data_IF_635793838417
#
_entry.id   IF_635793838417
#
_cell.length_a   1.000
_cell.length_b   1.000
_cell.length_c   1.000
_cell.angle_alpha   90.00
_cell.angle_beta   90.00
_cell.angle_gamma   90.00
#
_symmetry.space_group_name_H-M   'P 1'
#
loop_
_entity.id
_entity.type
_entity.pdbx_description
1 polymer ?
#
# COMPACT_ATOMS: atom_id res chain seq x y z
N UNK A 1 16.68 14.33 -23.32
CA UNK A 1 16.22 15.69 -22.49
C UNK A 1 16.64 15.40 -20.89
N UNK A 2 17.08 16.15 -20.31
CA UNK A 2 17.49 16.22 -19.30
C UNK A 2 16.46 16.21 -18.19
N UNK A 3 15.65 15.33 -17.58
CA UNK A 3 14.74 15.55 -16.36
C UNK A 3 14.97 15.90 -15.02
N UNK A 4 14.10 17.28 -15.09
CA UNK A 4 14.19 18.36 -14.19
C UNK A 4 12.96 17.95 -12.93
N UNK A 5 13.74 17.50 -12.13
CA UNK A 5 13.01 17.27 -10.93
C UNK A 5 13.12 18.45 -9.82
N UNK A 6 11.60 18.36 -8.95
CA UNK A 6 11.55 19.51 -8.40
C UNK A 6 11.12 18.91 -6.64
N UNK A 7 11.39 19.01 -5.69
CA UNK A 7 11.21 18.56 -4.60
C UNK A 7 10.65 20.21 -3.27
N UNK A 8 9.55 19.88 -3.25
CA UNK A 8 8.60 20.31 -2.33
C UNK A 8 8.42 20.09 -1.16
N UNK A 9 9.01 20.94 0.44
CA UNK A 9 9.25 20.51 1.43
C UNK A 9 9.43 19.37 1.99
N UNK A 10 10.15 18.35 1.03
CA UNK A 10 10.74 17.03 0.90
C UNK A 10 12.17 16.74 1.56
N UNK A 11 13.12 16.48 2.23
CA UNK A 11 13.84 16.74 2.40
C UNK A 11 15.04 15.83 1.35
N UNK A 12 15.07 16.05 -0.23
CA UNK A 12 16.07 15.17 -0.94
C UNK A 12 16.91 15.96 -1.57
N UNK A 13 18.33 15.61 -0.50
CA UNK A 13 19.58 16.21 -1.36
C UNK A 13 20.09 15.37 -2.28
N UNK A 14 20.38 15.99 -3.57
CA UNK A 14 20.11 15.52 -4.72
C UNK A 14 20.68 16.56 -6.09
N UNK A 15 22.01 16.40 -6.72
CA UNK A 15 22.73 17.80 -7.82
C UNK A 15 21.04 17.85 -8.57
N UNK A 16 20.52 16.79 -9.07
CA UNK A 16 19.59 17.25 -9.82
C UNK A 16 18.04 17.50 -9.23
N UNK A 17 17.93 17.52 -8.16
CA UNK A 17 17.04 17.75 -7.71
C UNK A 17 16.69 19.39 -6.96
N UNK A 18 15.84 20.38 -8.05
CA UNK A 18 15.65 21.40 -7.03
C UNK A 18 14.86 21.52 -5.65
N UNK A 19 15.52 22.07 -4.85
CA UNK A 19 14.59 21.90 -3.65
C UNK A 19 14.33 23.46 -3.81
N UNK A 20 12.63 23.18 -3.01
CA UNK A 20 11.92 24.72 -2.85
C UNK A 20 10.65 24.57 -1.47
N UNK A 21 10.12 25.28 -0.87
CA UNK A 21 8.97 24.56 -0.12
C UNK A 21 7.73 25.33 -0.91
N UNK A 22 6.95 24.54 -0.36
CA UNK A 22 5.05 24.66 -0.67
C UNK A 22 4.98 26.23 -1.00
N UNK A 23 4.90 27.16 -0.65
CA UNK A 23 5.17 28.34 -1.02
C UNK A 23 6.57 29.29 -1.73
N UNK A 24 6.76 28.38 -2.29
CA UNK A 24 8.22 29.34 -3.21
C UNK A 24 7.84 29.33 -4.71
N UNK A 25 8.64 29.97 -5.18
CA UNK A 25 8.37 30.87 -6.52
C UNK A 25 8.42 29.74 -7.64
N UNK A 26 8.77 28.88 -7.67
CA UNK A 26 8.82 27.63 -8.90
C UNK A 26 7.65 27.55 -9.28
N UNK A 27 7.13 27.25 -10.31
CA UNK A 27 5.78 26.74 -10.87
C UNK A 27 5.99 25.05 -10.63
N UNK A 28 5.05 24.25 -10.95
CA UNK A 28 5.38 22.95 -10.48
C UNK A 28 5.20 22.47 -11.98
N UNK A 29 4.82 23.13 -13.34
CA UNK A 29 3.85 22.54 -14.52
C UNK A 29 5.66 23.50 -15.56
N UNK A 30 6.52 23.62 -14.72
CA UNK A 30 8.22 24.05 -15.06
C UNK A 30 8.84 22.66 -15.04
N UNK A 31 8.87 21.82 -14.31
CA UNK A 31 9.04 20.43 -13.96
C UNK A 31 8.90 19.21 -14.44
N UNK A 32 9.10 18.04 -14.92
CA UNK A 32 9.02 16.82 -15.47
C UNK A 32 8.21 15.77 -14.30
N UNK A 33 9.15 16.07 -12.97
CA UNK A 33 8.20 15.53 -11.76
C UNK A 33 8.53 16.63 -10.48
N UNK A 34 7.60 16.67 -9.63
CA UNK A 34 7.30 17.28 -8.35
C UNK A 34 7.29 15.87 -7.13
N UNK A 35 8.38 16.08 -6.30
CA UNK A 35 8.23 15.40 -5.04
C UNK A 35 7.71 15.89 -4.29
N UNK A 36 6.56 15.57 -3.52
CA UNK A 36 6.02 16.68 -1.96
C UNK A 36 5.64 15.76 -1.28
N UNK A 37 6.42 16.13 0.39
CA UNK A 37 5.93 15.69 1.26
C UNK A 37 4.90 17.06 1.86
N UNK A 38 3.36 16.48 2.07
CA UNK A 38 2.29 17.84 2.19
C UNK A 38 2.22 17.93 3.71
N UNK A 39 3.10 17.13 4.71
CA UNK A 39 3.04 17.58 6.46
C UNK A 39 3.68 19.18 6.81
N UNK A 40 4.68 19.98 6.20
CA UNK A 40 4.83 21.10 6.57
C UNK A 40 3.80 22.39 6.26
N UNK A 41 2.73 21.82 4.96
CA UNK A 41 1.65 22.68 4.38
C UNK A 41 0.81 23.63 5.68
N UNK A 42 0.43 22.11 6.37
CA UNK A 42 -0.27 22.43 7.60
C UNK A 42 0.12 23.25 8.84
N UNK A 43 1.42 23.06 9.40
CA UNK A 43 1.94 24.06 9.93
C UNK A 43 1.75 25.49 9.81
N UNK A 44 1.24 26.24 8.58
CA UNK A 44 1.44 27.81 8.34
C UNK A 44 -0.17 28.17 8.95
N UNK A 45 -0.88 27.21 9.49
CA UNK A 45 -1.96 27.86 10.29
C UNK A 45 -2.31 27.07 11.50
N UNK A 46 -1.32 26.13 11.74
CA UNK A 46 -1.68 25.40 13.04
C UNK A 46 -0.72 26.15 14.52
N UNK A 47 0.09 26.94 14.20
CA UNK A 47 0.81 27.34 14.82
C UNK A 47 0.49 29.05 14.95
N UNK A 48 0.06 29.85 13.73
CA UNK A 48 -0.26 30.88 14.20
C UNK A 48 -2.24 31.37 14.62
N UNK A 49 -2.84 29.98 13.94
CA UNK A 49 -4.51 30.64 13.90
C UNK A 49 -4.45 29.72 15.63
N UNK A 50 -5.74 30.64 16.55
CA UNK A 50 -5.99 30.02 17.54
C UNK A 50 -7.11 28.86 17.30
N UNK A 51 -7.23 27.93 17.92
CA UNK A 51 -9.05 27.18 17.71
C UNK A 51 -10.35 27.44 18.41
N UNK A 52 -10.60 27.57 17.41
CA UNK A 52 -11.63 27.99 18.18
C UNK A 52 -13.10 27.12 19.14
N UNK A 53 -13.78 27.70 20.43
CA UNK A 53 -14.21 26.74 21.04
C UNK A 53 -14.98 25.51 20.38
N UNK A 54 -15.48 25.58 19.07
CA UNK A 54 -15.53 24.10 18.62
C UNK A 54 -15.28 23.39 18.11
N UNK A 55 -13.50 23.50 18.10
CA UNK A 55 -12.06 22.64 18.08
C UNK A 55 -11.98 23.00 16.66
N UNK A 56 -12.63 24.10 16.11
CA UNK A 56 -12.19 24.43 14.58
C UNK A 56 -11.07 25.78 14.38
N UNK A 57 -10.18 25.21 13.50
CA UNK A 57 -9.19 26.82 13.27
C UNK A 57 -10.23 27.00 12.53
N UNK A 58 -10.33 28.75 12.73
CA UNK A 58 -10.89 29.42 11.78
C UNK A 58 -10.36 30.86 11.65
N UNK A 59 -10.04 31.74 10.41
CA UNK A 59 -9.90 32.71 9.90
C UNK A 59 -10.36 33.45 9.52
N UNK A 60 -10.93 34.92 9.37
CA UNK A 60 -11.69 35.73 8.70
C UNK A 60 -11.04 36.57 7.73
N UNK A 61 -11.12 35.99 6.53
CA UNK A 61 -10.17 37.04 5.43
C UNK A 61 -10.07 38.24 5.36
N UNK A 62 -11.58 38.81 5.97
CA UNK A 62 -11.16 39.88 5.57
C UNK A 62 -10.60 41.21 7.03
N UNK A 63 -10.22 40.23 8.47
CA UNK A 63 -10.08 40.44 9.09
C UNK A 63 -8.36 40.25 9.60
N UNK A 64 -7.98 39.13 9.45
CA UNK A 64 -6.86 38.32 9.34
C UNK A 64 -5.73 38.92 8.66
N UNK A 65 -5.59 40.28 8.29
CA UNK A 65 -5.09 40.70 7.42
C UNK A 65 -4.65 40.49 5.88
N UNK A 66 -5.58 39.63 5.48
CA UNK A 66 -5.28 38.95 4.22
C UNK A 66 -4.98 37.37 4.49
N UNK A 67 -4.23 36.88 4.93
CA UNK A 67 -3.84 35.92 5.60
C UNK A 67 -4.34 34.17 5.06
N UNK A 68 -6.01 34.32 5.34
CA UNK A 68 -6.96 33.32 4.58
C UNK A 68 -6.90 33.70 3.07
N UNK A 69 -7.47 34.73 2.50
CA UNK A 69 -7.23 34.94 0.91
C UNK A 69 -5.76 34.46 0.52
N UNK A 70 -4.76 35.08 1.40
CA UNK A 70 -3.20 34.37 0.65
C UNK A 70 -3.14 32.99 0.51
N UNK A 71 -3.69 32.35 1.85
CA UNK A 71 -3.64 30.73 1.75
C UNK A 71 -4.46 29.47 0.11
N UNK A 72 -5.64 31.09 0.72
CA UNK A 72 -6.77 29.99 -0.78
C UNK A 72 -5.87 30.71 -1.81
N UNK A 73 -5.44 31.19 -2.53
CA UNK A 73 -4.89 31.91 -3.61
C UNK A 73 -3.42 30.81 -4.14
N UNK A 74 -3.04 30.65 -2.80
CA UNK A 74 -1.59 29.46 -2.98
C UNK A 74 -2.30 28.13 -3.31
N UNK A 75 -3.29 27.95 -2.62
CA UNK A 75 -3.93 26.64 -2.73
C UNK A 75 -4.34 26.36 -4.39
N UNK A 76 -4.98 27.65 -4.86
CA UNK A 76 -5.41 27.85 -5.72
C UNK A 76 -4.38 27.40 -7.01
N UNK A 77 -3.40 28.01 -7.04
CA UNK A 77 -2.15 28.61 -7.93
C UNK A 77 -1.44 26.71 -7.87
N UNK A 78 -1.36 26.06 -6.88
CA UNK A 78 -0.73 24.98 -6.52
C UNK A 78 -1.61 24.26 -7.70
N UNK A 79 -2.92 24.16 -7.10
CA UNK A 79 -3.99 23.00 -7.88
C UNK A 79 -4.16 23.30 -9.22
N UNK A 80 -3.79 24.71 -9.84
CA UNK A 80 -3.58 25.04 -11.57
C UNK A 80 -2.27 24.29 -11.84
N UNK A 81 -1.16 24.66 -11.41
CA UNK A 81 0.06 24.12 -11.68
C UNK A 81 0.07 22.69 -11.76
N UNK A 82 -0.25 21.94 -10.42
CA UNK A 82 -0.09 20.40 -10.61
C UNK A 82 -0.91 19.94 -11.88
N UNK A 83 -2.07 20.39 -12.07
CA UNK A 83 -2.97 19.92 -13.15
C UNK A 83 -2.72 20.15 -14.42
N UNK A 84 -1.99 21.51 -14.76
CA UNK A 84 -0.82 21.85 -16.08
C UNK A 84 0.00 20.30 -16.11
N UNK A 85 0.75 20.36 -15.02
CA UNK A 85 1.82 19.09 -15.25
C UNK A 85 1.48 18.03 -15.45
N UNK A 86 0.55 17.33 -14.60
CA UNK A 86 -0.41 16.01 -15.04
C UNK A 86 -1.05 16.29 -16.46
N UNK A 87 -2.20 16.76 -16.86
CA UNK A 87 -2.57 16.58 -17.77
C UNK A 87 -2.45 16.88 -19.19
N UNK A 88 -1.23 18.44 -19.28
CA UNK A 88 -0.69 18.71 -20.73
C UNK A 88 0.96 18.21 -20.41
N UNK A 89 1.44 18.44 -19.84
CA UNK A 89 3.03 18.15 -19.60
C UNK A 89 3.06 16.67 -19.51
N UNK A 90 2.21 15.68 -19.14
CA UNK A 90 2.13 14.50 -19.07
C UNK A 90 3.05 14.16 -18.20
N UNK A 91 3.57 15.04 -16.84
CA UNK A 91 4.78 14.64 -15.92
C UNK A 91 4.17 13.91 -14.88
N UNK A 92 5.02 13.89 -13.66
CA UNK A 92 4.87 12.56 -12.42
C UNK A 92 4.98 13.66 -11.05
N UNK A 93 3.55 13.60 -10.32
CA UNK A 93 4.00 13.84 -9.01
C UNK A 93 3.84 12.59 -8.09
N UNK A 94 4.64 12.89 -7.16
CA UNK A 94 5.14 12.16 -6.39
C UNK A 94 4.72 12.42 -4.43
N UNK A 95 3.73 12.01 -4.25
CA UNK A 95 3.60 12.90 -2.93
C UNK A 95 3.30 11.91 -1.73
N UNK A 96 3.93 12.65 -0.29
CA UNK A 96 3.95 11.24 0.56
C UNK A 96 2.22 11.37 1.16
N UNK A 97 2.11 9.83 1.49
CA UNK A 97 0.84 9.74 2.18
C UNK A 97 0.63 10.12 3.17
N UNK A 98 0.17 11.43 4.04
CA UNK A 98 -0.15 11.70 5.25
C UNK A 98 -1.26 11.70 5.86
N UNK A 99 -2.08 11.77 6.88
CA UNK A 99 -3.00 12.26 7.62
C UNK A 99 -3.51 13.75 7.11
N UNK A 100 -4.46 14.16 6.50
CA UNK A 100 -5.25 15.20 6.05
C UNK A 100 -4.76 16.31 6.88
N UNK A 101 -4.71 15.87 8.44
CA UNK A 101 -4.42 17.30 9.19
C UNK A 101 -5.08 17.89 9.72
N UNK A 102 -5.06 18.92 10.78
CA UNK A 102 -5.84 20.16 10.80
C UNK A 102 -6.27 20.97 10.08
N UNK A 103 -7.69 20.92 9.56
CA UNK A 103 -7.93 22.10 8.54
C UNK A 103 -8.33 22.94 8.92
N UNK A 104 -8.34 24.09 7.70
CA UNK A 104 -8.50 25.54 8.62
C UNK A 104 -9.73 26.19 7.39
N UNK A 105 -10.63 26.87 8.33
CA UNK A 105 -11.66 27.29 7.33
C UNK A 105 -11.33 28.40 7.20
N UNK A 106 -11.74 29.07 6.28
CA UNK A 106 -11.26 30.86 6.50
C UNK A 106 -12.95 31.40 5.50
N UNK A 107 -13.44 32.17 6.54
CA UNK A 107 -14.62 32.69 6.15
C UNK A 107 -14.39 34.18 5.34
N UNK A 108 -15.18 34.31 4.62
CA UNK A 108 -15.19 35.66 3.64
C UNK A 108 -16.43 36.13 4.26
N UNK A 109 -16.67 37.05 5.22
CA UNK A 109 -17.82 37.53 5.53
C UNK A 109 -18.84 36.48 6.56
N UNK A 110 -20.55 37.15 5.98
CA UNK A 110 -21.21 35.89 6.33
C UNK A 110 -21.38 35.00 5.64
N UNK A 111 -20.87 34.17 4.61
CA UNK A 111 -20.68 33.13 3.65
C UNK A 111 -20.14 31.86 4.60
N UNK A 112 -20.86 30.81 3.89
CA UNK A 112 -20.21 29.59 4.24
C UNK A 112 -18.82 29.49 3.79
N UNK A 113 -17.58 29.25 5.06
CA UNK A 113 -16.24 29.59 4.97
C UNK A 113 -15.80 28.87 4.03
N UNK A 114 -14.87 28.72 3.19
CA UNK A 114 -14.05 27.45 2.51
C UNK A 114 -12.98 26.77 3.33
N UNK A 115 -12.94 25.52 3.53
CA UNK A 115 -12.06 24.68 4.50
C UNK A 115 -10.92 24.01 3.70
N UNK A 116 -9.78 24.56 3.51
CA UNK A 116 -8.49 23.89 3.29
C UNK A 116 -8.16 23.16 3.69
N UNK A 117 -7.06 22.13 3.43
CA UNK A 117 -6.14 20.92 4.06
C UNK A 117 -4.56 20.78 3.33
N UNK A 118 -3.71 20.18 3.93
CA UNK A 118 -2.78 20.15 3.10
C UNK A 118 -2.73 19.15 1.44
N UNK A 119 -4.11 19.04 1.49
CA UNK A 119 -4.20 18.25 0.56
C UNK A 119 -5.27 19.05 -0.57
N UNK A 120 -5.52 20.39 -0.54
CA UNK A 120 -6.73 20.98 -1.10
C UNK A 120 -5.68 21.08 -2.59
N UNK A 121 -4.58 21.37 -2.38
CA UNK A 121 -3.90 21.99 -3.72
C UNK A 121 -4.46 20.56 -4.80
N UNK A 122 -4.08 19.40 -4.52
CA UNK A 122 -4.31 18.16 -5.25
C UNK A 122 -5.56 18.95 -6.53
N UNK A 123 -5.25 18.05 -8.00
CA UNK A 123 -6.11 18.12 -8.72
C UNK A 123 -7.49 17.69 -8.65
N UNK A 124 -8.16 17.86 -9.12
CA UNK A 124 -9.40 16.39 -9.20
C UNK A 124 -9.54 15.79 -10.73
N UNK A 125 -9.15 14.73 -10.28
CA UNK A 125 -9.79 13.58 -11.58
C UNK A 125 -11.11 12.81 -10.79
N UNK A 126 -11.74 12.78 -12.58
CA UNK A 126 -12.64 11.71 -12.07
C UNK A 126 -12.79 10.58 -13.31
N UNK A 127 -12.40 9.29 -12.65
CA UNK A 127 -12.47 8.15 -13.78
C UNK A 127 -14.10 7.50 -13.75
N UNK A 128 -14.54 6.62 -14.69
CA UNK A 128 -15.49 5.97 -14.54
C UNK A 128 -15.66 4.85 -15.53
N UNK A 129 -15.83 3.76 -15.19
CA UNK A 129 -16.50 2.27 -15.88
C UNK A 129 -17.84 2.84 -15.95
N UNK A 130 -18.04 1.69 -16.34
CA UNK A 130 -19.81 1.19 -16.73
C UNK A 130 -20.76 0.98 -15.36
N UNK A 131 -19.98 1.11 -14.38
CA UNK A 131 -20.65 0.53 -13.19
C UNK A 131 -19.60 1.22 -11.63
N UNK A 132 -19.03 1.61 -12.29
CA UNK A 132 -18.05 2.55 -11.05
C UNK A 132 -17.96 3.76 -11.70
N UNK A 133 -17.79 4.49 -10.14
CA UNK A 133 -17.21 6.37 -10.63
C UNK A 133 -16.19 6.46 -9.49
N UNK A 134 -14.94 6.60 -10.03
CA UNK A 134 -13.67 7.11 -8.93
C UNK A 134 -13.51 9.00 -9.24
N UNK A 135 -13.93 9.61 -8.06
CA UNK A 135 -13.75 11.01 -8.05
C UNK A 135 -12.63 11.22 -6.72
N UNK A 136 -11.80 11.33 -7.39
CA UNK A 136 -10.42 11.84 -6.46
C UNK A 136 -10.00 13.45 -6.77
N UNK A 137 -9.66 14.14 -5.70
CA UNK A 137 -9.49 13.77 -3.88
C UNK A 137 -11.18 13.65 -3.10
N UNK A 138 -12.02 13.55 -3.82
CA UNK A 138 -12.90 13.88 -3.21
C UNK A 138 -14.15 12.90 -2.44
N UNK A 139 -14.45 11.62 -3.28
CA UNK A 139 -14.06 10.13 -2.85
C UNK A 139 -13.09 9.71 -1.80
N UNK A 140 -11.98 9.96 -2.46
CA UNK A 140 -10.70 9.79 -1.44
C UNK A 140 -10.45 9.83 0.33
N UNK A 141 -10.67 9.23 1.01
CA UNK A 141 -10.18 9.54 2.37
C UNK A 141 -8.91 9.26 2.85
N UNK A 142 -8.15 9.96 3.58
CA UNK A 142 -6.41 9.60 3.98
C UNK A 142 -7.27 9.41 5.69
N UNK A 143 -6.91 8.21 6.31
CA UNK A 143 -7.58 7.88 7.29
C UNK A 143 -6.60 7.49 7.97
N UNK A 144 -5.85 8.54 9.14
CA UNK A 144 -5.03 8.21 10.17
C UNK A 144 -4.77 6.90 10.41
N UNK A 145 -3.55 6.35 10.42
CA UNK A 145 -3.20 4.83 10.92
C UNK A 145 -2.18 4.67 10.97
N UNK A 146 -1.07 4.64 11.98
CA UNK A 146 0.25 3.94 11.70
C UNK A 146 0.20 2.39 11.90
N UNK A 147 1.36 2.60 10.89
CA UNK A 147 2.13 0.80 11.05
C UNK A 147 3.33 1.17 10.17
N UNK A 148 3.89 -0.70 10.01
CA UNK A 148 5.43 -0.88 9.36
C UNK A 148 4.96 -2.36 8.57
N UNK A 149 3.97 -2.39 8.64
CA UNK A 149 3.68 -3.85 7.78
C UNK A 149 3.65 -3.64 6.44
N UNK A 150 3.95 -3.18 5.49
CA UNK A 150 3.98 -2.76 4.01
C UNK A 150 4.32 -4.42 3.74
N UNK A 151 2.98 -5.00 2.73
CA UNK A 151 2.91 -5.51 2.17
C UNK A 151 2.81 -5.25 0.27
N UNK A 152 3.86 -5.42 -0.14
CA UNK A 152 3.63 -4.81 -1.63
C UNK A 152 2.84 -5.66 -2.34
N UNK A 153 2.73 -4.91 -3.54
CA UNK A 153 1.67 -5.89 -4.40
C UNK A 153 2.75 -5.74 -5.59
N UNK A 154 1.79 -7.35 -6.55
CA UNK A 154 2.54 -7.60 -7.76
C UNK A 154 2.12 -6.98 -8.86
N UNK A 155 3.07 -6.16 -9.40
CA UNK A 155 3.28 -5.48 -10.73
C UNK A 155 4.48 -5.29 -11.20
N UNK A 156 4.09 -4.01 -12.21
CA UNK A 156 5.28 -3.97 -13.04
C UNK A 156 5.92 -2.10 -13.02
N UNK A 157 5.40 -1.31 -11.91
CA UNK A 157 5.43 0.26 -12.01
C UNK A 157 7.14 -0.15 -11.33
N UNK A 158 7.43 1.06 -12.09
CA UNK A 158 9.22 1.24 -11.41
C UNK A 158 9.42 1.57 -10.01
N UNK A 159 8.07 2.46 -9.30
CA UNK A 159 7.61 2.77 -8.08
C UNK A 159 7.82 1.14 -7.19
N UNK A 160 7.54 0.18 -7.67
CA UNK A 160 7.76 -0.99 -6.51
C UNK A 160 9.30 -1.37 -6.88
N UNK A 161 9.67 -0.93 -7.73
CA UNK A 161 11.06 -1.41 -7.30
C UNK A 161 11.71 -0.31 -6.30
N UNK A 162 11.25 0.98 -6.09
CA UNK A 162 11.56 2.00 -5.47
C UNK A 162 11.32 1.00 -3.99
N UNK A 163 9.89 0.77 -3.72
CA UNK A 163 9.57 0.11 -2.64
C UNK A 163 10.61 -0.93 -2.14
N UNK A 164 10.69 -2.10 -2.91
CA UNK A 164 11.33 -3.37 -2.89
C UNK A 164 12.91 -3.23 -2.33
N UNK A 165 13.46 -2.03 -2.69
CA UNK A 165 14.58 -1.86 -2.55
C UNK A 165 15.08 -0.57 -0.85
N UNK A 166 13.75 -0.17 -0.55
CA UNK A 166 13.48 0.35 0.52
C UNK A 166 13.08 -0.50 1.80
N UNK A 167 12.44 -1.66 1.73
CA UNK A 167 11.59 -2.61 2.00
C UNK A 167 11.89 -2.56 3.50
N UNK A 168 10.87 -2.37 4.65
CA UNK A 168 11.00 -2.62 5.93
C UNK A 168 11.82 -1.12 6.58
N UNK A 169 11.96 -0.36 5.94
CA UNK A 169 11.82 1.30 5.75
C UNK A 169 10.89 2.35 5.77
N UNK A 170 10.09 1.30 5.41
CA UNK A 170 8.42 2.66 5.11
C UNK A 170 7.90 2.47 7.04
N UNK A 171 7.27 3.20 6.93
CA UNK A 171 6.25 3.82 7.74
C UNK A 171 5.22 4.79 7.19
N UNK A 172 4.34 4.07 7.33
CA UNK A 172 2.54 4.42 7.27
C UNK A 172 1.93 5.37 8.46
N UNK A 173 1.67 6.19 8.28
CA UNK A 173 0.63 7.13 8.79
C UNK A 173 -0.93 7.51 8.36
N UNK A 174 -0.50 7.14 7.40
CA UNK A 174 -2.34 6.94 6.51
C UNK A 174 -2.08 6.13 5.60
N UNK A 175 -3.84 5.66 5.36
CA UNK A 175 -4.09 4.73 4.26
C UNK A 175 -4.78 5.37 3.54
N UNK A 176 -5.06 4.89 2.47
CA UNK A 176 -6.26 5.49 1.44
C UNK A 176 -6.97 4.71 1.53
N UNK A 177 -8.76 5.02 1.87
CA UNK A 177 -10.01 4.52 1.27
C UNK A 177 -10.50 5.44 0.74
N UNK A 178 -11.31 4.24 -0.41
CA UNK A 178 -12.71 5.02 -1.12
C UNK A 178 -14.15 4.99 -0.55
N UNK A 179 -14.33 5.89 -0.52
CA UNK A 179 -15.89 6.45 0.13
C UNK A 179 -16.77 5.33 -0.35
N UNK A 180 -16.75 5.56 -1.47
CA UNK A 180 -17.41 4.52 -2.34
C UNK A 180 -17.58 3.14 -2.34
N UNK A 181 -16.43 2.11 -1.69
CA UNK A 181 -16.02 1.36 -1.82
C UNK A 181 -15.94 0.60 -3.26
N UNK A 182 -15.68 1.61 -3.70
CA UNK A 182 -15.12 1.28 -5.34
C UNK A 182 -13.95 0.62 -5.28
N UNK A 183 -13.60 -1.02 -6.57
CA UNK A 183 -12.69 -1.24 -6.52
C UNK A 183 -11.92 -0.51 -7.60
N UNK A 184 -10.74 0.00 -6.48
CA UNK A 184 -9.64 0.90 -6.74
C UNK A 184 -8.92 0.35 -7.84
N UNK A 185 -8.49 -0.80 -8.00
CA UNK A 185 -7.62 -1.81 -8.84
C UNK A 185 -8.00 -1.26 -10.11
N UNK A 186 -9.51 -0.84 -9.87
CA UNK A 186 -10.08 -1.41 -12.06
C UNK A 186 -9.55 0.68 -12.11
N UNK A 187 -8.97 1.48 -11.66
CA UNK A 187 -9.01 2.82 -11.72
C UNK A 187 -7.32 3.16 -11.86
N UNK A 188 -6.90 2.17 -10.89
CA UNK A 188 -5.55 2.90 -10.22
C UNK A 188 -4.77 1.76 -10.00
N UNK A 189 -3.81 1.96 -10.33
CA UNK A 189 -2.73 0.86 -9.82
C UNK A 189 -2.15 1.04 -8.42
N UNK A 190 -2.64 -0.42 -7.19
CA UNK A 190 -2.01 -0.06 -5.98
C UNK A 190 -0.84 -0.77 -5.80
N UNK A 191 0.17 -0.09 -5.38
CA UNK A 191 1.60 -0.73 -5.20
C UNK A 191 2.11 -0.93 -3.85
N UNK A 192 1.34 -0.64 -2.76
CA UNK A 192 1.31 -1.32 -1.86
C UNK A 192 -0.01 -1.56 -0.80
N UNK A 193 0.15 -2.66 0.48
CA UNK A 193 -1.18 -2.58 1.18
C UNK A 193 -0.34 -3.08 2.70
N UNK A 194 -1.01 -2.68 4.02
CA UNK A 194 -0.54 -2.86 5.09
C UNK A 194 -1.11 -4.65 5.17
N UNK A 195 -0.87 -5.48 6.34
CA UNK A 195 -1.52 -6.83 6.60
C UNK A 195 -2.93 -6.97 6.33
N UNK A 196 -3.60 -5.94 6.76
CA UNK A 196 -5.58 -5.75 7.20
C UNK A 196 -5.58 -5.37 5.54
N UNK A 197 -5.11 -5.45 4.43
CA UNK A 197 -5.48 -5.06 3.08
C UNK A 197 -5.73 -3.54 3.13
N UNK A 198 -6.24 -2.78 4.21
CA UNK A 198 -5.26 -1.34 3.53
C UNK A 198 -4.49 -0.41 2.65
N UNK A 199 -4.69 0.51 1.15
CA UNK A 199 -3.97 0.55 0.52
C UNK A 199 -3.34 1.61 1.06
N UNK A 200 -1.71 1.54 0.96
CA UNK A 200 -1.22 2.57 1.87
C UNK A 200 -0.24 3.33 0.45
N UNK A 201 0.13 2.66 -0.31
CA UNK A 201 0.37 3.27 -1.86
C UNK A 201 -0.36 2.81 -3.01
N UNK A 202 -0.54 4.07 -3.94
CA UNK A 202 -1.12 4.05 -5.25
C UNK A 202 -0.68 5.05 -6.08
N UNK A 203 -0.85 4.73 -7.33
CA UNK A 203 -0.66 5.17 -8.69
C UNK A 203 -1.90 5.31 -8.91
N UNK A 204 -2.11 6.89 -9.34
CA UNK A 204 -3.20 7.42 -10.40
C UNK A 204 -2.67 7.96 -11.59
N UNK A 205 -3.56 7.81 -12.37
CA UNK A 205 -3.43 7.90 -13.69
C UNK A 205 -4.34 9.53 -14.11
N UNK A 206 -3.19 10.90 -14.50
CA UNK A 206 -4.02 11.58 -14.93
C UNK A 206 -3.74 11.95 -16.26
N UNK A 207 -4.78 11.76 -17.14
CA UNK A 207 -4.29 10.97 -18.62
C UNK A 207 -3.01 11.42 -19.32
N UNK A 208 -1.71 12.52 -19.41
CA UNK A 208 -0.80 11.62 -19.92
C UNK A 208 0.21 11.40 -18.54
N UNK A 209 -0.27 12.41 -17.47
CA UNK A 209 0.54 12.27 -16.36
C UNK A 209 0.25 11.47 -15.49
N UNK A 210 1.12 11.34 -14.14
CA UNK A 210 0.69 10.28 -12.87
C UNK A 210 1.02 10.87 -11.66
N UNK A 211 -0.33 10.20 -10.72
CA UNK A 211 0.27 11.30 -9.03
C UNK A 211 0.51 9.90 -8.43
N UNK A 212 1.40 9.74 -8.19
CA UNK A 212 1.49 8.63 -7.03
C UNK A 212 1.90 8.88 -5.44
N UNK A 213 1.25 8.30 -4.65
CA UNK A 213 0.86 8.47 -3.28
C UNK A 213 1.55 7.44 -2.92
N UNK A 214 2.96 7.66 -1.58
CA UNK A 214 3.42 6.69 -0.82
C UNK A 214 3.74 6.81 0.15
N UNK A 215 4.12 5.74 1.15
CA UNK A 215 4.26 6.41 2.82
C UNK A 215 5.38 6.91 2.78
N UNK A 216 5.84 7.33 3.97
CA UNK A 216 6.98 8.13 4.31
C UNK A 216 7.71 6.83 4.94
N UNK A 217 8.93 7.22 4.84
CA UNK A 217 10.34 6.06 5.15
C UNK A 217 11.20 6.99 6.96
N UNK A 218 11.78 5.84 7.22
CA UNK A 218 12.31 6.00 8.65
C UNK A 218 13.38 5.27 8.69
N UNK A 219 14.69 5.79 9.00
CA UNK A 219 15.73 5.41 9.51
C UNK A 219 17.00 5.37 7.99
N UNK A 220 16.69 5.70 6.98
CA UNK A 220 17.24 6.02 5.58
C UNK A 220 17.90 7.34 5.51
N UNK A 221 18.90 7.33 4.76
CA UNK A 221 19.49 8.71 4.43
C UNK A 221 19.09 9.76 3.59
N UNK A 222 18.34 10.67 3.81
CA UNK A 222 17.84 11.39 2.59
C UNK A 222 18.20 11.12 1.26
N UNK A 223 19.75 11.43 0.96
CA UNK A 223 20.26 11.27 -0.03
C UNK A 223 20.39 9.96 -0.81
N UNK A 224 20.04 8.79 -0.21
CA UNK A 224 20.00 7.26 -0.42
C UNK A 224 18.48 7.49 -1.35
N UNK A 225 17.38 8.07 -0.44
CA UNK A 225 16.15 8.06 -1.01
C UNK A 225 16.34 8.73 -2.49
N UNK A 226 16.64 10.21 -2.26
CA UNK A 226 16.40 11.16 -3.49
C UNK A 226 17.44 10.27 -5.07
N UNK A 227 17.96 9.45 -4.17
CA UNK A 227 19.02 8.48 -5.60
C UNK A 227 18.01 7.54 -6.43
N UNK A 228 17.55 6.45 -5.62
CA UNK A 228 16.75 5.57 -5.32
C UNK A 228 15.29 6.52 -6.36
N UNK A 229 14.55 7.36 -5.34
CA UNK A 229 13.35 8.07 -6.25
C UNK A 229 13.58 8.69 -7.48
N UNK A 230 14.79 9.00 -8.15
CA UNK A 230 15.12 9.64 -9.23
C UNK A 230 15.20 8.51 -10.30
N UNK A 231 15.98 7.10 -9.66
CA UNK A 231 15.98 6.48 -10.77
C UNK A 231 14.62 5.61 -10.96
N UNK A 232 13.85 5.76 -10.05
CA UNK A 232 12.07 5.34 -10.55
C UNK A 232 11.35 5.84 -11.27
N UNK A 233 11.99 7.84 -11.38
CA UNK A 233 10.98 8.41 -12.33
C UNK A 233 11.07 8.52 -13.59
N UNK A 234 13.14 8.22 -13.64
CA UNK A 234 13.24 8.43 -15.06
C UNK A 234 12.60 7.00 -15.96
N UNK A 235 12.62 6.27 -15.00
CA UNK A 235 12.26 4.80 -15.43
C UNK A 235 10.97 4.72 -15.60
N UNK A 236 10.15 5.75 -15.34
CA UNK A 236 8.84 6.10 -15.35
C UNK A 236 8.54 6.70 -16.49
N UNK A 237 9.46 7.74 -16.75
CA UNK A 237 9.34 9.07 -17.81
C UNK A 237 9.75 7.90 -19.05
N UNK A 238 10.20 7.28 -19.34
CA UNK A 238 10.84 6.05 -20.43
C UNK A 238 9.79 5.05 -20.87
N UNK A 239 8.78 5.08 -19.51
CA UNK A 239 7.15 4.24 -19.94
C UNK A 239 6.53 4.93 -21.22
N UNK A 240 5.73 4.27 -22.05
CA UNK A 240 4.67 4.40 -22.68
C UNK A 240 3.16 4.99 -21.53
N UNK A 241 3.17 6.64 -21.94
CA UNK A 241 1.74 7.34 -21.20
C UNK A 241 0.82 6.59 -20.99
N UNK A 242 0.07 6.71 -19.96
CA UNK A 242 -1.09 5.91 -19.47
C UNK A 242 -2.42 6.42 -20.53
N UNK A 243 -1.95 6.52 -21.78
CA UNK A 243 -3.01 6.41 -23.27
C UNK A 243 -3.95 5.55 -22.94
N UNK A 244 -5.33 5.97 -22.52
CA UNK A 244 -6.24 4.97 -22.84
C UNK A 244 -6.33 4.51 -24.38
N UNK A 245 -6.57 3.04 -24.71
CA UNK A 245 -5.91 2.45 -26.14
C UNK A 245 -7.42 3.36 -27.11
N UNK A 246 -7.42 3.89 -28.25
CA UNK A 246 -8.13 4.31 -28.77
C UNK A 246 -9.25 3.12 -28.82
N UNK A 247 -10.69 2.86 -28.89
CA UNK A 247 -11.20 1.79 -29.59
C UNK A 247 -11.08 1.44 -30.95
N UNK A 248 -10.54 2.29 -31.70
CA UNK A 248 -10.22 1.70 -33.20
C UNK A 248 -8.60 0.93 -32.94
N UNK A 249 -7.88 1.18 -32.64
CA UNK A 249 -6.61 0.90 -32.63
C UNK A 249 -6.90 -1.04 -32.47
N UNK A 250 -7.60 -1.47 -31.45
CA UNK A 250 -7.30 -2.90 -31.89
C UNK A 250 -7.94 -3.63 -33.13
N UNK A 251 -8.65 -2.90 -33.78
CA UNK A 251 -9.10 -3.30 -35.39
C UNK A 251 -8.17 -2.90 -35.87
N UNK A 252 -7.09 -2.11 -36.02
CA UNK A 252 -5.78 -1.99 -37.09
C UNK A 252 -4.41 -2.91 -35.99
N UNK A 253 -4.17 -3.94 -36.62
CA UNK A 253 -3.19 -5.14 -36.23
C UNK A 253 -2.38 -4.54 -37.01
N UNK A 254 -1.00 -4.77 -36.42
CA UNK A 254 0.19 -4.51 -37.22
C UNK A 254 1.05 -5.61 -37.53
N UNK A 255 1.68 -5.91 -38.44
CA UNK A 255 2.29 -6.74 -39.30
C UNK A 255 3.16 -7.95 -38.67
N UNK A 256 2.93 -9.36 -38.18
CA UNK A 256 3.90 -9.77 -36.73
C UNK A 256 3.08 -9.84 -35.19
N UNK A 257 2.02 -8.91 -35.06
CA UNK A 257 1.55 -8.82 -33.85
C UNK A 257 0.38 -9.90 -33.44
N UNK A 258 0.01 -10.84 -34.34
CA UNK A 258 -1.01 -11.24 -34.13
C UNK A 258 0.01 -12.62 -33.51
N UNK A 259 0.77 -13.00 -34.06
CA UNK A 259 2.28 -14.12 -33.79
C UNK A 259 2.27 -13.77 -32.03
N UNK A 260 2.52 -12.65 -32.06
CA UNK A 260 3.24 -11.88 -30.88
C UNK A 260 2.58 -12.29 -29.73
N UNK A 261 0.88 -11.93 -30.29
CA UNK A 261 -0.12 -12.33 -29.50
C UNK A 261 -0.46 -13.57 -28.66
N UNK A 262 -0.40 -14.03 -29.85
CA UNK A 262 -0.94 -15.85 -30.13
C UNK A 262 0.15 -16.36 -29.04
N UNK A 263 1.87 -15.99 -28.88
CA UNK A 263 2.77 -16.71 -28.00
C UNK A 263 2.67 -15.87 -26.43
N UNK A 264 2.31 -15.11 -26.22
CA UNK A 264 1.96 -14.31 -24.94
C UNK A 264 0.88 -15.21 -24.38
N UNK A 265 -0.11 -15.03 -25.22
CA UNK A 265 -1.47 -16.21 -24.72
C UNK A 265 -0.67 -17.47 -24.12
N UNK A 266 0.04 -17.91 -25.32
CA UNK A 266 0.57 -19.41 -24.97
C UNK A 266 1.45 -19.82 -23.83
N UNK A 267 2.13 -18.51 -23.64
CA UNK A 267 3.33 -18.49 -22.37
C UNK A 267 2.34 -18.30 -21.08
N UNK A 268 0.93 -17.07 -20.62
CA UNK A 268 0.07 -16.76 -20.04
C UNK A 268 -0.40 -18.30 -19.54
N UNK A 269 -1.70 -19.25 -20.02
CA UNK A 269 -2.09 -20.02 -20.66
C UNK A 269 -0.99 -20.82 -19.25
N UNK A 270 0.36 -21.19 -20.03
CA UNK A 270 1.40 -21.69 -19.44
C UNK A 270 1.90 -21.54 -18.05
N UNK A 271 1.93 -20.29 -17.92
CA UNK A 271 2.30 -20.25 -16.47
C UNK A 271 1.07 -20.27 -15.44
N UNK A 272 0.04 -20.07 -15.76
CA UNK A 272 -1.58 -20.50 -14.99
C UNK A 272 -1.41 -22.35 -14.79
N UNK A 273 -1.22 -23.06 -15.71
CA UNK A 273 -0.90 -24.22 -15.32
C UNK A 273 0.25 -24.48 -14.54
N UNK A 274 0.96 -24.03 -14.77
CA UNK A 274 2.44 -24.34 -13.94
C UNK A 274 2.26 -23.28 -12.43
N UNK A 275 1.10 -22.48 -12.29
CA UNK A 275 0.82 -22.45 -10.95
C UNK A 275 0.12 -23.27 -10.29
N UNK A 276 -1.01 -23.12 -11.01
CA UNK A 276 -2.05 -24.62 -10.62
C UNK A 276 -1.35 -25.95 -10.09
N UNK A 277 -0.82 -26.01 -10.87
CA UNK A 277 0.97 -27.41 -10.57
C UNK A 277 1.78 -27.11 -8.96
N UNK A 278 2.08 -25.74 -9.18
CA UNK A 278 2.48 -25.56 -7.96
C UNK A 278 1.78 -25.65 -6.78
N UNK A 279 0.65 -25.27 -6.69
CA UNK A 279 -0.37 -25.49 -5.83
C UNK A 279 -0.30 -26.82 -5.16
N UNK A 280 -1.15 -27.94 -6.09
CA UNK A 280 -1.23 -29.36 -6.42
C UNK A 280 0.21 -29.85 -5.66
N UNK A 281 1.11 -29.72 -6.29
CA UNK A 281 2.67 -30.23 -5.68
C UNK A 281 3.14 -29.68 -3.92
N UNK A 282 2.76 -28.27 -3.92
CA UNK A 282 2.25 -27.91 -2.39
C UNK A 282 1.62 -28.59 -1.42
N UNK A 283 0.57 -29.01 -2.34
CA UNK A 283 -0.77 -29.68 -0.86
C UNK A 283 -0.04 -31.29 -0.99
N UNK A 284 0.53 -31.83 -1.71
CA UNK A 284 0.89 -32.83 -1.71
C UNK A 284 1.96 -33.20 -1.04
N UNK A 285 3.34 -32.15 -1.06
CA UNK A 285 4.00 -32.52 -0.62
C UNK A 285 3.68 -31.94 1.37
N UNK A 286 3.16 -31.14 1.59
CA UNK A 286 2.42 -30.83 2.83
C UNK A 286 1.94 -32.00 3.62
N UNK A 287 1.06 -32.45 2.57
CA UNK A 287 0.18 -33.92 2.86
C UNK A 287 1.80 -35.57 3.54
N UNK A 288 2.43 -35.46 2.50
CA UNK A 288 3.42 -36.39 2.73
C UNK A 288 4.58 -35.98 3.98
N UNK A 289 4.65 -34.48 3.88
CA UNK A 289 5.84 -34.21 5.28
C UNK A 289 5.19 -33.71 6.54
N UNK A 290 3.63 -33.77 6.40
CA UNK A 290 3.24 -34.00 8.09
C UNK A 290 3.19 -34.83 9.07
N UNK A 291 3.73 -36.05 8.70
CA UNK A 291 3.96 -36.75 9.80
C UNK A 291 5.87 -37.17 9.89
N UNK A 292 6.48 -36.04 9.08
CA UNK A 292 7.78 -35.75 9.11
C UNK A 292 8.02 -34.62 10.36
N UNK A 293 6.57 -33.85 10.66
CA UNK A 293 6.54 -32.36 11.64
C UNK A 293 6.77 -33.60 13.16
N UNK A 294 6.45 -34.85 13.49
CA UNK A 294 6.02 -35.34 14.70
C UNK A 294 7.86 -35.76 15.18
N UNK A 295 8.92 -35.63 14.29
CA UNK A 295 10.36 -36.20 14.05
C UNK A 295 11.06 -34.40 14.45
N UNK A 296 10.65 -33.39 14.52
CA UNK A 296 11.51 -32.06 15.18
C UNK A 296 10.40 -30.92 15.34
N UNK A 297 8.92 -31.08 15.44
CA UNK A 297 8.15 -30.04 16.06
C UNK A 297 8.47 -29.88 17.26
N UNK A 298 8.70 -28.74 18.02
CA UNK A 298 8.97 -28.23 19.51
C UNK A 298 8.06 -27.73 19.78
N UNK A 299 7.65 -27.96 20.59
CA UNK A 299 6.09 -27.16 21.34
C UNK A 299 4.83 -28.07 21.21
N UNK A 300 3.83 -27.75 22.39
CA UNK A 300 2.47 -28.24 22.53
C UNK A 300 1.49 -28.02 21.39
N UNK A 301 1.94 -26.75 20.56
CA UNK A 301 0.70 -26.32 19.95
C UNK A 301 1.28 -26.82 18.38
N UNK A 302 2.47 -27.54 18.09
CA UNK A 302 2.61 -27.90 16.69
C UNK A 302 3.20 -29.98 17.01
N UNK A 303 3.53 -29.95 18.05
CA UNK A 303 3.78 -31.40 18.02
C UNK A 303 2.40 -32.34 18.49
N UNK A 304 1.57 -31.81 19.11
CA UNK A 304 0.29 -32.78 19.23
C UNK A 304 -0.98 -32.90 17.94
N UNK A 305 -0.43 -31.60 17.29
CA UNK A 305 -1.55 -32.20 15.87
C UNK A 305 -0.83 -33.11 15.16
N UNK A 306 0.53 -33.07 15.22
CA UNK A 306 1.25 -33.82 14.15
C UNK A 306 1.55 -35.15 14.79
N UNK A 307 1.04 -35.73 16.35
CA UNK A 307 1.19 -37.23 16.58
C UNK A 307 -0.55 -37.59 16.42
N UNK A 308 -1.95 -36.29 16.44
CA UNK A 308 -2.83 -36.36 16.38
C UNK A 308 -3.63 -36.88 14.70
N UNK A 309 -2.52 -36.28 13.72
CA UNK A 309 -3.12 -36.75 12.62
C UNK A 309 -2.18 -38.18 12.12
N UNK A 310 -1.00 -38.77 12.68
CA UNK A 310 -0.56 -39.91 13.25
C UNK A 310 -1.68 -40.74 13.58
N UNK A 311 -1.96 -40.98 14.14
CA UNK A 311 -3.36 -41.87 15.06
C UNK A 311 -4.34 -41.76 13.69
N UNK A 312 -5.01 -40.81 13.08
CA UNK A 312 -6.37 -40.48 12.27
C UNK A 312 -5.38 -40.99 11.47
N UNK A 313 -4.69 -40.93 10.81
CA UNK A 313 -3.85 -41.59 9.11
C UNK A 313 -3.94 -43.58 9.86
N UNK A 314 -3.73 -43.79 10.44
CA UNK A 314 -3.85 -45.61 11.50
C UNK A 314 -5.55 -45.90 11.56
N UNK A 315 -6.56 -44.92 11.45
CA UNK A 315 -7.61 -45.04 11.64
C UNK A 315 -8.25 -44.94 12.49
N UNK A 316 -7.84 -44.12 13.57
CA UNK A 316 -8.41 -43.71 14.71
C UNK A 316 -9.41 -42.44 14.59
N UNK A 317 -10.87 -42.20 15.18
CA UNK A 317 -11.19 -40.74 15.47
C UNK A 317 -10.38 -40.44 16.73
N UNK A 318 -9.99 -39.24 16.79
CA UNK A 318 -8.81 -38.44 17.46
C UNK A 318 -9.27 -36.90 17.68
N UNK A 319 -9.81 -37.03 19.25
CA UNK A 319 -9.93 -35.50 19.68
C UNK A 319 -9.25 -34.98 20.84
N UNK A 320 -8.54 -34.12 20.98
CA UNK A 320 -7.76 -33.03 21.49
C UNK A 320 -8.15 -32.57 22.58
N UNK A 321 -7.63 -32.73 23.55
CA UNK A 321 -8.28 -32.11 25.01
C UNK A 321 -7.15 -32.44 25.46
N UNK A 322 -6.57 -30.38 25.73
CA UNK A 322 -5.16 -30.03 26.22
C UNK A 322 -4.24 -30.55 25.92
N UNK A 323 -3.88 -31.22 26.44
CA UNK A 323 -2.36 -32.17 26.39
C UNK A 323 -2.28 -33.77 26.13
N UNK A 324 -3.33 -34.30 26.01
CA UNK A 324 -4.35 -35.60 25.85
C UNK A 324 -5.02 -36.07 24.60
N UNK A 325 -4.69 -36.90 23.89
CA UNK A 325 -5.27 -37.38 22.41
C UNK A 325 -6.56 -38.39 23.20
N UNK A 326 -7.98 -38.52 22.97
CA UNK A 326 -8.69 -39.50 23.16
C UNK A 326 -8.63 -40.11 21.63
N UNK A 327 -8.37 -41.29 21.49
CA UNK A 327 -8.36 -42.39 20.63
C UNK A 327 -9.89 -43.01 20.70
N UNK A 328 -10.27 -43.15 19.12
CA UNK A 328 -12.02 -43.80 19.35
C UNK A 328 -11.92 -44.78 18.16
N UNK A 329 -11.76 -46.11 17.97
CA UNK A 329 -12.19 -47.30 17.68
C UNK A 329 -13.02 -48.52 17.46
N UNK A 330 -13.41 -49.05 16.57
CA UNK A 330 -14.55 -50.25 16.58
C UNK A 330 -14.20 -51.22 17.85
N UNK A 331 -12.61 -50.99 17.95
CA UNK A 331 -12.13 -51.95 19.26
C UNK A 331 -12.25 -51.59 20.49
N UNK A 332 -12.41 -50.50 20.79
CA UNK A 332 -12.33 -49.22 22.01
C UNK A 332 -11.78 -48.33 22.25
N UNK A 333 -12.14 -47.22 23.05
CA UNK A 333 -11.44 -46.19 23.54
C UNK A 333 -10.06 -46.44 23.98
N UNK A 334 -8.88 -45.13 24.08
CA UNK A 334 -7.69 -45.50 24.28
C UNK A 334 -7.58 -43.67 24.61
N UNK A 335 -7.07 -43.41 25.68
CA UNK A 335 -5.88 -42.09 25.95
C UNK A 335 -4.44 -42.29 25.69
N UNK A 336 -4.03 -41.17 24.90
CA UNK A 336 -2.86 -40.74 24.64
C UNK A 336 -2.09 -39.75 25.22
N UNK A 337 -1.08 -39.40 26.05
CA UNK A 337 -0.07 -38.45 26.53
C UNK A 337 0.88 -38.45 25.43
N UNK A 338 1.29 -37.90 24.68
CA UNK A 338 2.51 -37.42 23.86
C UNK A 338 3.70 -36.83 24.21
N UNK A 339 4.66 -37.39 24.08
CA UNK A 339 5.44 -36.58 25.02
C UNK A 339 6.88 -36.17 23.46
N UNK A 340 7.76 -35.31 23.58
CA UNK A 340 8.75 -35.40 23.02
C UNK A 340 10.10 -34.84 23.52
N UNK A 341 11.31 -35.87 23.20
CA UNK A 341 12.59 -35.54 24.09
C UNK A 341 13.24 -35.06 23.36
N UNK A 342 14.41 -34.56 23.24
CA UNK A 342 15.43 -33.98 22.21
C UNK A 342 17.10 -35.06 23.24
N UNK A 343 16.77 -35.86 24.09
CA UNK A 343 17.26 -36.81 24.63
C UNK A 343 16.88 -38.37 24.39
N UNK A 344 17.86 -39.09 24.85
CA UNK A 344 17.68 -40.72 24.34
C UNK A 344 16.58 -41.31 25.35
N UNK A 345 16.31 -40.17 26.09
CA UNK A 345 14.82 -41.23 27.25
C UNK A 345 13.92 -39.91 26.80
N UNK A 346 12.70 -40.61 26.94
CA UNK A 346 11.25 -39.46 27.48
C UNK A 346 11.56 -39.51 29.15
N UNK A 347 10.90 -38.46 29.48
CA UNK A 347 10.92 -38.23 30.93
C UNK A 347 9.23 -39.00 31.47
N UNK A 348 9.93 -39.77 33.21
CA UNK A 348 8.22 -40.41 33.40
C UNK A 348 7.22 -39.42 33.78
N UNK A 349 7.46 -38.01 33.54
CA UNK A 349 6.07 -37.49 33.90
C UNK A 349 5.54 -37.03 32.79
N UNK A 350 5.44 -37.89 31.86
CA UNK A 350 4.71 -38.19 30.62
C UNK A 350 3.56 -39.50 31.30
N UNK A 351 4.10 -40.39 32.00
CA UNK A 351 3.24 -41.40 32.71
C UNK A 351 2.81 -41.15 33.31
N UNK A 352 3.21 -40.39 34.63
CA UNK A 352 2.32 -39.85 35.53
C UNK A 352 1.27 -38.61 35.09
N UNK A 353 1.26 -37.90 34.35
CA UNK A 353 0.27 -37.69 33.92
C UNK A 353 -0.95 -38.74 33.21
N UNK A 354 -0.64 -39.87 32.15
CA UNK A 354 -1.63 -40.59 32.21
C UNK A 354 -2.19 -41.18 33.59
N UNK A 355 -1.45 -41.62 34.10
CA UNK A 355 -2.33 -42.00 35.38
C UNK A 355 -3.10 -41.15 36.03
N UNK A 356 -2.26 -40.14 35.83
CA UNK A 356 -3.48 -38.79 36.78
C UNK A 356 -4.73 -38.41 36.03
N UNK A 357 -5.21 -38.41 34.81
CA UNK A 357 -6.47 -38.62 34.27
C UNK A 357 -6.97 -39.98 34.15
N UNK A 358 -6.44 -41.61 34.31
CA UNK A 358 -7.01 -42.64 34.33
C UNK A 358 -7.74 -43.09 35.73
N UNK A 359 -6.62 -42.91 36.91
CA UNK A 359 -7.34 -42.48 38.13
C UNK A 359 -8.22 -41.40 38.57
#
# INVERSE_FOLDING_TARGET
METRFLSVDWALPHPEIHRETFFGRSSFCAYDAVLIDPEPVSRHWVQDVGVSPDGTRRVDGNRDHGLGRTLLAWMSKRRLETEDLLKLGGGIVVCRLRPRGEPLVVAMGDGPGEQIDRYSWLPSLSLADRHHQLVFPSNGRFVPRRGRDVVLQDGDSPFLEYMERLTGHFVYEAVYQDLLSTPLERFARVLARNKVGDVIAVELPFEEGRLVLIPPTEGISPTQEAAVLQEAIEAMCDRPVFAAEPDWLPSYPLPGEDALRDELERLQSRHRALEEKLVELRAQWETRTRYKRMLYAKGRFSFLPSVADGFRALGFDVQVEEETLLLRAEEGDAMVVAAASDGPKVDITAYRRLLQQVD
#
